data_IF_890725744277
#
_entry.id   IF_890725744277
#
_cell.length_a   1.000
_cell.length_b   1.000
_cell.length_c   1.000
_cell.angle_alpha   90.00
_cell.angle_beta   90.00
_cell.angle_gamma   90.00
#
_symmetry.space_group_name_H-M   'P 1'
#
loop_
_entity.id
_entity.type
_entity.pdbx_description
1 polymer ?
#
# COMPACT_ATOMS: atom_id res chain seq x y z
N UNK A 1 21.56 -28.05 -8.07
CA UNK A 1 20.08 -27.78 -8.12
C UNK A 1 20.24 -27.75 -6.54
N UNK A 2 19.35 -26.38 -6.27
CA UNK A 2 19.45 -25.86 -4.69
C UNK A 2 18.03 -27.12 -3.61
N UNK A 3 18.72 -27.45 -2.39
CA UNK A 3 17.53 -28.22 -1.99
C UNK A 3 16.55 -27.91 -1.30
N UNK A 4 15.58 -28.72 -1.32
CA UNK A 4 14.60 -27.98 -0.59
C UNK A 4 14.19 -27.05 0.46
N UNK A 5 14.53 -27.32 1.24
CA UNK A 5 14.94 -26.59 2.54
C UNK A 5 15.13 -25.19 2.69
N UNK A 6 16.42 -25.26 1.59
CA UNK A 6 17.09 -23.88 0.89
C UNK A 6 15.90 -23.13 0.61
N UNK A 7 15.16 -24.04 -0.72
CA UNK A 7 14.15 -22.85 -1.38
C UNK A 7 13.15 -22.81 -0.96
N UNK A 8 12.54 -23.20 0.24
CA UNK A 8 11.80 -22.75 1.38
C UNK A 8 11.90 -21.61 1.86
N UNK A 9 13.55 -21.22 2.58
CA UNK A 9 14.01 -20.56 3.29
C UNK A 9 14.46 -19.49 2.58
N UNK A 10 14.55 -18.94 1.48
CA UNK A 10 14.32 -17.91 0.34
C UNK A 10 13.50 -17.58 -0.21
N UNK A 11 12.58 -17.81 -0.32
CA UNK A 11 10.86 -18.00 -0.80
C UNK A 11 10.48 -17.36 0.55
N UNK A 12 10.49 -17.71 1.90
CA UNK A 12 9.88 -17.32 3.21
C UNK A 12 10.81 -15.83 3.21
N UNK A 13 12.35 -15.76 3.32
CA UNK A 13 13.42 -14.32 2.97
C UNK A 13 11.82 -13.44 1.64
N UNK A 14 11.84 -13.70 0.87
CA UNK A 14 11.20 -13.12 -0.61
C UNK A 14 10.07 -12.67 0.54
N UNK A 15 8.89 -13.41 0.89
CA UNK A 15 7.89 -12.80 1.07
C UNK A 15 7.57 -11.82 1.92
N UNK A 16 8.99 -11.39 2.76
CA UNK A 16 9.23 -11.04 3.76
C UNK A 16 9.71 -9.44 3.56
N UNK A 17 10.67 -9.15 2.10
CA UNK A 17 11.21 -8.49 2.13
C UNK A 17 10.73 -6.81 2.22
N UNK A 18 9.80 -6.46 2.43
CA UNK A 18 9.35 -5.53 2.84
C UNK A 18 9.51 -4.93 4.14
N UNK A 19 8.89 -5.85 4.77
CA UNK A 19 9.44 -5.92 6.26
C UNK A 19 10.52 -5.49 6.96
N UNK A 20 11.97 -6.18 6.08
CA UNK A 20 13.37 -6.08 6.73
C UNK A 20 13.69 -4.79 7.35
N UNK A 21 14.40 -4.41 8.32
CA UNK A 21 15.17 -3.06 8.51
C UNK A 21 15.96 -3.00 7.75
N UNK A 22 17.02 -1.76 7.61
CA UNK A 22 18.31 -1.91 6.93
C UNK A 22 19.02 -2.64 7.35
N UNK A 23 19.76 -2.81 9.11
CA UNK A 23 20.50 -3.64 9.13
C UNK A 23 20.12 -5.01 9.17
N UNK A 24 19.15 -5.32 8.77
CA UNK A 24 18.62 -7.21 8.67
C UNK A 24 18.72 -7.16 6.96
N UNK A 25 18.18 -6.05 5.92
CA UNK A 25 18.87 -6.47 4.57
C UNK A 25 19.87 -6.10 3.88
N UNK A 26 20.82 -5.69 5.15
CA UNK A 26 22.09 -5.75 4.86
C UNK A 26 23.08 -6.73 5.43
N UNK A 27 22.62 -7.22 6.57
CA UNK A 27 23.08 -8.73 7.08
C UNK A 27 22.61 -9.96 5.85
N UNK A 28 21.17 -9.58 5.40
CA UNK A 28 20.95 -10.59 4.08
C UNK A 28 21.46 -10.29 2.97
N UNK A 29 22.16 -9.43 2.43
CA UNK A 29 23.08 -9.17 1.14
C UNK A 29 24.43 -9.78 1.92
N UNK A 30 24.89 -10.00 2.67
CA UNK A 30 25.84 -10.20 2.98
C UNK A 30 26.08 -11.76 3.09
N UNK A 31 25.14 -12.43 3.96
CA UNK A 31 25.03 -13.60 3.60
C UNK A 31 24.79 -14.26 2.67
N UNK A 32 24.23 -13.69 2.25
CA UNK A 32 24.06 -14.40 0.78
C UNK A 32 24.94 -13.86 -1.14
N UNK A 33 26.25 -13.06 -0.23
CA UNK A 33 27.23 -12.61 -1.29
C UNK A 33 26.35 -12.25 -2.05
N UNK A 34 25.68 -10.99 -1.94
CA UNK A 34 24.95 -10.61 -2.89
C UNK A 34 25.20 -9.25 -3.74
N UNK A 35 25.69 -8.63 -4.50
CA UNK A 35 26.41 -7.90 -5.67
C UNK A 35 25.94 -6.99 -6.64
N UNK A 36 26.14 -6.05 -6.91
CA UNK A 36 26.00 -4.74 -7.56
C UNK A 36 25.81 -5.26 -8.69
N UNK A 37 25.18 -5.11 -10.05
CA UNK A 37 25.28 -5.70 -11.46
C UNK A 37 26.81 -5.06 -11.69
N UNK A 38 27.83 -4.52 -11.45
CA UNK A 38 29.00 -4.08 -11.33
C UNK A 38 29.79 -5.18 -10.83
N UNK A 39 29.48 -6.31 -9.99
CA UNK A 39 30.32 -7.62 -9.22
C UNK A 39 30.93 -6.41 -8.09
N UNK A 40 30.78 -5.40 -7.64
CA UNK A 40 31.15 -5.10 -6.46
C UNK A 40 30.13 -5.25 -5.07
N UNK A 41 30.95 -4.99 -4.09
CA UNK A 41 29.64 -5.19 -2.69
C UNK A 41 28.70 -3.75 -2.55
N UNK A 42 27.76 -4.61 -1.95
CA UNK A 42 26.72 -2.79 -1.99
C UNK A 42 26.94 -2.14 -1.08
N UNK A 43 26.91 -0.81 -1.16
CA UNK A 43 27.48 -0.08 0.56
C UNK A 43 25.90 0.00 1.38
N UNK A 44 26.22 -0.10 2.60
CA UNK A 44 25.04 -0.04 4.55
C UNK A 44 23.59 0.52 3.13
N UNK A 45 22.53 0.11 3.61
CA UNK A 45 21.65 0.17 2.86
C UNK A 45 21.12 1.92 3.91
N UNK A 46 20.68 3.08 3.53
CA UNK A 46 19.73 3.98 3.98
C UNK A 46 18.53 3.99 3.68
N UNK A 47 17.98 4.85 4.40
CA UNK A 47 16.22 5.70 3.79
C UNK A 47 16.80 6.78 3.34
N UNK A 48 16.01 6.43 2.02
CA UNK A 48 15.91 7.44 1.18
C UNK A 48 14.63 8.28 0.56
N UNK A 49 14.79 9.47 0.75
CA UNK A 49 13.45 10.61 0.54
C UNK A 49 12.83 10.52 -0.67
N UNK A 50 11.61 9.81 -0.78
CA UNK A 50 10.80 9.57 -2.35
C UNK A 50 10.19 10.81 -2.57
N UNK A 51 10.07 12.25 -1.77
CA UNK A 51 9.50 13.25 -2.45
C UNK A 51 10.41 13.98 -3.25
N UNK A 52 9.76 14.85 -4.50
CA UNK A 52 10.63 16.13 -5.02
C UNK A 52 10.29 17.18 -4.08
N UNK A 53 11.81 17.44 -4.08
CA UNK A 53 11.91 19.12 -2.96
C UNK A 53 12.04 19.76 -4.00
N UNK A 54 11.28 21.01 -3.27
CA UNK A 54 11.25 22.38 -4.39
C UNK A 54 11.45 23.38 -3.61
N UNK A 55 11.20 24.89 -4.12
CA UNK A 55 11.45 25.80 -3.45
C UNK A 55 10.32 26.83 -3.70
N UNK A 56 9.66 27.55 -2.61
CA UNK A 56 8.26 27.89 -3.38
C UNK A 56 8.91 29.84 -3.14
N UNK A 57 8.24 30.46 -4.01
CA UNK A 57 8.75 32.41 -4.21
C UNK A 57 10.18 32.37 -4.60
N UNK A 58 10.12 33.80 -5.04
CA UNK A 58 11.57 33.97 -5.59
C UNK A 58 12.99 34.19 -4.18
N UNK A 59 12.79 33.99 -3.30
CA UNK A 59 13.40 33.98 -2.20
C UNK A 59 13.75 32.51 -2.20
N UNK A 60 13.19 31.43 -2.28
CA UNK A 60 13.63 30.34 -1.86
C UNK A 60 13.42 29.94 -0.34
N UNK A 61 13.08 30.78 0.52
CA UNK A 61 12.97 30.57 1.63
C UNK A 61 11.95 29.44 1.96
N UNK A 62 10.70 29.48 1.47
CA UNK A 62 10.01 28.12 2.08
C UNK A 62 10.71 27.32 0.94
N UNK A 63 10.25 25.89 1.83
CA UNK A 63 10.96 24.38 0.96
C UNK A 63 9.18 24.18 0.71
N UNK A 64 9.29 23.46 -0.48
CA UNK A 64 7.79 22.92 -0.96
C UNK A 64 8.59 21.51 -1.11
N UNK A 65 7.13 20.31 -1.96
CA UNK A 65 7.13 18.93 -1.88
C UNK A 65 6.34 18.95 -3.16
N UNK A 66 7.01 18.07 -3.74
CA UNK A 66 5.78 17.75 -5.30
C UNK A 66 4.94 16.48 -4.55
N UNK A 67 3.25 16.42 -3.86
CA UNK A 67 3.02 15.53 -3.38
C UNK A 67 3.14 14.39 -3.75
N UNK A 68 3.41 13.09 -2.90
CA UNK A 68 3.23 11.75 -2.92
C UNK A 68 1.94 11.09 -3.00
N UNK A 69 0.89 11.41 -2.79
CA UNK A 69 -0.11 11.02 -2.91
C UNK A 69 -1.20 12.06 -3.20
N UNK A 70 -2.48 11.85 -3.14
CA UNK A 70 -3.65 12.73 -2.92
C UNK A 70 -4.46 13.34 -1.85
N UNK A 71 -4.56 12.21 -0.92
CA UNK A 71 -4.80 12.25 0.03
C UNK A 71 -5.19 13.29 0.86
N UNK A 72 -3.93 13.38 1.20
CA UNK A 72 -4.06 15.40 2.39
C UNK A 72 -3.87 16.21 1.98
N UNK A 73 -4.33 16.48 0.67
CA UNK A 73 -5.77 17.21 0.25
C UNK A 73 -7.14 17.60 0.81
N UNK A 74 -7.29 16.23 0.85
CA UNK A 74 -8.75 15.92 1.27
C UNK A 74 -8.50 15.82 3.33
N UNK A 75 -7.59 15.35 3.96
CA UNK A 75 -7.79 15.74 5.15
C UNK A 75 -7.55 17.31 5.98
N UNK A 76 -6.68 17.92 4.77
CA UNK A 76 -6.39 19.27 5.29
C UNK A 76 -8.16 20.27 5.03
N UNK A 77 -8.93 19.44 4.40
CA UNK A 77 -10.34 20.31 4.02
C UNK A 77 -11.37 19.46 4.68
N UNK A 78 -11.08 18.24 5.40
CA UNK A 78 -11.84 18.11 6.15
C UNK A 78 -13.00 18.63 7.17
N UNK A 79 -12.67 19.52 7.64
CA UNK A 79 -13.74 19.99 7.71
C UNK A 79 -14.90 20.84 7.36
N UNK A 80 -14.35 21.16 5.87
CA UNK A 80 -15.43 21.81 5.01
C UNK A 80 -16.12 20.67 4.47
N UNK A 81 -15.52 19.13 4.12
CA UNK A 81 -15.89 17.82 3.74
C UNK A 81 -17.36 17.69 4.64
N UNK A 82 -17.02 17.79 5.66
CA UNK A 82 -18.31 17.47 6.81
C UNK A 82 -19.11 17.86 6.70
N UNK A 83 -18.44 19.25 6.80
CA UNK A 83 -19.84 20.60 7.24
C UNK A 83 -20.78 19.83 5.40
N UNK A 84 -19.71 19.69 4.46
CA UNK A 84 -20.89 19.38 3.32
C UNK A 84 -22.14 17.91 3.43
N UNK A 85 -21.87 17.18 3.97
CA UNK A 85 -22.29 16.07 4.74
C UNK A 85 -22.83 16.33 5.98
N UNK A 86 -23.55 17.83 6.47
CA UNK A 86 -24.35 18.25 7.91
C UNK A 86 -23.64 17.72 9.14
N UNK A 87 -22.53 17.17 8.94
CA UNK A 87 -21.66 16.73 9.99
C UNK A 87 -22.24 15.39 10.23
N UNK A 88 -22.46 14.62 9.42
CA UNK A 88 -22.52 13.00 9.70
C UNK A 88 -21.79 12.18 8.92
N UNK A 89 -21.73 11.76 9.72
CA UNK A 89 -20.62 10.11 9.54
C UNK A 89 -21.84 8.68 8.88
N UNK A 90 -20.94 8.13 7.96
CA UNK A 90 -19.85 7.87 7.27
C UNK A 90 -20.23 8.56 6.07
N UNK A 91 -18.87 9.40 5.48
CA UNK A 91 -18.98 10.07 4.20
C UNK A 91 -17.30 9.59 3.70
N UNK A 92 -17.59 9.97 2.08
CA UNK A 92 -16.30 9.78 1.48
C UNK A 92 -15.87 10.92 0.83
N UNK A 93 -14.88 11.46 0.54
CA UNK A 93 -14.57 12.25 -0.33
C UNK A 93 -13.27 11.95 -1.68
N UNK A 94 -12.97 12.08 -2.99
CA UNK A 94 -12.31 11.37 -3.88
C UNK A 94 -11.35 12.31 -4.18
N UNK A 95 -10.78 11.95 -4.52
CA UNK A 95 -9.35 12.77 -5.56
C UNK A 95 -8.49 12.06 -7.17
N UNK A 96 -8.68 12.31 -8.05
CA UNK A 96 -8.19 11.70 -9.45
C UNK A 96 -7.01 12.80 -9.39
N UNK A 97 -5.85 12.66 -9.61
CA UNK A 97 -4.58 13.82 -10.28
C UNK A 97 -3.82 12.87 -10.00
N UNK A 98 -2.71 13.95 -10.28
CA UNK A 98 -1.05 13.44 -10.08
C UNK A 98 -0.44 13.48 -9.06
N UNK A 99 0.13 12.71 -8.62
CA UNK A 99 1.36 12.11 -7.55
C UNK A 99 2.90 11.89 -8.32
N UNK A 100 3.80 12.15 -7.39
CA UNK A 100 5.36 12.42 -7.49
C UNK A 100 5.69 11.82 -6.84
N UNK A 101 6.49 10.36 -7.84
CA UNK A 101 7.57 9.89 -6.78
C UNK A 101 8.64 9.61 -7.33
N UNK A 102 9.80 10.25 -6.23
CA UNK A 102 11.21 10.38 -6.93
C UNK A 102 12.08 8.82 -6.78
N UNK A 103 11.19 7.78 -7.71
CA UNK A 103 11.59 6.57 -7.90
C UNK A 103 13.15 6.71 -7.87
N UNK A 104 13.96 5.98 -6.88
CA UNK A 104 15.48 5.48 -7.12
C UNK A 104 16.09 5.06 -8.60
N UNK A 105 14.89 4.19 -9.06
CA UNK A 105 15.41 3.25 -10.59
C UNK A 105 14.27 2.68 -11.30
N UNK A 106 13.34 3.85 -11.48
CA UNK A 106 12.34 3.54 -12.73
C UNK A 106 12.62 2.40 -13.68
N UNK A 107 12.41 1.09 -13.56
CA UNK A 107 12.78 -0.37 -14.37
C UNK A 107 10.66 -0.38 -14.74
N UNK A 108 10.65 -1.16 -15.67
CA UNK A 108 9.67 -1.45 -16.04
C UNK A 108 8.39 -0.72 -16.84
N UNK A 109 9.15 0.00 -17.56
CA UNK A 109 8.16 1.06 -17.96
C UNK A 109 6.77 1.82 -17.17
N UNK A 110 5.71 1.42 -17.00
CA UNK A 110 4.61 2.72 -16.33
C UNK A 110 4.49 1.73 -15.27
N UNK A 111 4.91 0.51 -14.88
CA UNK A 111 4.85 0.27 -13.49
C UNK A 111 5.17 0.87 -12.50
N UNK A 112 6.84 1.50 -13.05
CA UNK A 112 6.97 2.34 -12.22
C UNK A 112 7.65 3.58 -12.66
N UNK A 113 6.77 4.99 -12.72
CA UNK A 113 7.14 5.97 -13.17
C UNK A 113 6.96 7.25 -11.98
N UNK A 114 7.96 8.26 -12.30
CA UNK A 114 8.31 9.11 -11.00
C UNK A 114 6.70 9.95 -11.28
N UNK A 115 6.31 10.44 -12.22
CA UNK A 115 4.38 10.96 -12.45
C UNK A 115 3.92 9.99 -12.80
N UNK A 116 2.49 10.48 -12.38
CA UNK A 116 1.46 9.39 -12.72
C UNK A 116 -0.12 9.74 -12.26
N UNK A 117 -1.04 9.83 -12.73
CA UNK A 117 -2.19 10.06 -12.73
C UNK A 117 -2.89 8.60 -11.40
N UNK A 118 -3.24 9.06 -9.92
CA UNK A 118 -3.98 8.14 -9.20
C UNK A 118 -5.57 9.04 -8.87
N UNK A 119 -5.99 8.15 -8.52
CA UNK A 119 -7.55 8.06 -7.52
C UNK A 119 -7.57 7.66 -6.41
N UNK A 120 -7.62 8.61 -5.58
CA UNK A 120 -7.99 8.13 -4.21
C UNK A 120 -9.47 8.55 -3.17
N UNK A 121 -9.67 7.33 -2.02
CA UNK A 121 -11.14 7.97 -1.72
C UNK A 121 -10.54 7.64 -0.42
N UNK A 122 -10.73 8.61 -0.21
CA UNK A 122 -10.79 8.74 1.72
C UNK A 122 -12.27 8.51 2.53
N UNK A 123 -12.73 7.43 2.75
CA UNK A 123 -13.80 6.77 3.79
C UNK A 123 -13.99 6.61 4.67
N UNK A 124 -14.37 8.37 5.11
CA UNK A 124 -14.17 8.62 6.52
C UNK A 124 -15.85 7.97 7.28
N UNK A 125 -15.34 6.94 8.23
CA UNK A 125 -16.12 6.11 9.28
C UNK A 125 -15.78 6.14 10.55
N UNK A 126 -17.24 5.92 11.77
CA UNK A 126 -17.37 6.15 13.11
C UNK A 126 -16.04 4.72 13.06
N UNK A 127 -14.96 4.86 14.27
CA UNK A 127 -14.33 3.91 14.91
C UNK A 127 -15.28 2.86 15.55
N UNK A 128 -16.15 3.15 15.96
CA UNK A 128 -16.91 2.62 16.88
C UNK A 128 -17.76 1.88 16.09
N UNK A 129 -18.65 2.09 14.65
CA UNK A 129 -19.33 1.40 13.90
C UNK A 129 -18.47 1.45 12.50
N UNK A 130 -18.32 0.21 12.29
CA UNK A 130 -17.52 0.27 10.52
C UNK A 130 -18.35 -1.10 9.86
N UNK A 131 -19.41 -1.06 9.90
CA UNK A 131 -20.60 -1.81 9.25
C UNK A 131 -20.97 -0.57 7.88
N UNK A 132 -20.95 -1.32 6.92
CA UNK A 132 -21.55 -0.62 5.05
C UNK A 132 -22.62 -1.09 4.93
N UNK A 133 -23.55 -0.02 4.83
CA UNK A 133 -24.79 -0.38 4.39
C UNK A 133 -25.02 -1.14 3.02
N UNK A 134 -24.41 -0.95 2.25
CA UNK A 134 -24.22 -1.96 0.80
C UNK A 134 -23.59 -3.44 0.84
N UNK A 135 -22.64 -3.65 2.09
CA UNK A 135 -21.98 -4.51 2.40
C UNK A 135 -22.97 -6.32 1.99
N UNK A 136 -24.08 -6.33 1.90
CA UNK A 136 -25.19 -7.20 1.02
C UNK A 136 -24.84 -7.33 -0.17
N UNK A 137 -24.64 -6.40 -0.91
CA UNK A 137 -24.79 -6.70 -2.37
C UNK A 137 -23.74 -6.84 -3.02
N UNK A 138 -22.06 -7.54 -1.88
CA UNK A 138 -21.22 -7.65 -2.66
C UNK A 138 -20.81 -9.08 -1.52
N UNK A 139 -21.54 -9.53 -0.59
CA UNK A 139 -21.10 -10.51 -0.17
C UNK A 139 -21.15 -11.91 -0.44
N UNK A 140 -21.68 -11.90 -1.85
CA UNK A 140 -21.64 -13.48 -2.15
C UNK A 140 -20.58 -13.33 -3.42
N UNK A 141 -19.65 -12.21 -3.64
CA UNK A 141 -18.12 -12.06 -4.20
C UNK A 141 -17.44 -13.02 -3.78
N UNK A 142 -16.43 -13.50 -4.35
CA UNK A 142 -15.49 -14.62 -4.44
C UNK A 142 -14.43 -13.54 -4.31
N UNK A 143 -12.88 -13.48 -2.92
CA UNK A 143 -11.93 -12.97 -3.20
C UNK A 143 -10.95 -13.81 -3.21
N UNK A 144 -9.61 -13.34 -4.20
CA UNK A 144 -8.02 -14.54 -3.61
C UNK A 144 -7.76 -13.47 -2.61
N UNK A 145 -7.50 -14.17 -1.52
CA UNK A 145 -7.18 -13.19 -0.11
C UNK A 145 -5.76 -14.22 0.25
N UNK A 146 -4.80 -13.07 0.26
CA UNK A 146 -3.06 -13.50 1.19
C UNK A 146 -3.05 -13.25 2.68
N UNK A 147 -3.79 -13.90 3.46
CA UNK A 147 -3.35 -13.18 5.10
C UNK A 147 -2.57 -13.18 5.50
N UNK A 148 -2.13 -12.36 6.65
CA UNK A 148 -0.69 -11.84 7.15
C UNK A 148 -0.24 -14.10 7.35
N UNK A 149 -0.95 -14.24 8.30
CA UNK A 149 -0.48 -15.50 8.92
C UNK A 149 -0.04 -16.53 7.72
N UNK A 150 -1.16 -16.63 6.85
CA UNK A 150 -0.32 -17.10 5.48
C UNK A 150 1.01 -16.84 4.50
N UNK A 151 1.37 -15.59 4.83
CA UNK A 151 2.21 -15.01 4.47
C UNK A 151 3.88 -15.46 5.16
N UNK A 152 3.54 -15.71 6.59
CA UNK A 152 4.42 -16.13 7.30
C UNK A 152 4.54 -17.60 7.32
N UNK A 153 2.85 -18.61 6.92
CA UNK A 153 3.56 -19.77 6.80
C UNK A 153 3.07 -20.56 5.81
N UNK A 154 2.17 -20.56 5.11
CA UNK A 154 1.93 -21.82 4.43
C UNK A 154 2.17 -21.13 2.58
N UNK A 155 2.47 -19.93 2.50
CA UNK A 155 2.51 -19.37 1.39
C UNK A 155 1.33 -19.51 0.26
N UNK A 156 0.58 -19.34 0.77
CA UNK A 156 -0.76 -19.99 0.07
C UNK A 156 -1.69 -18.98 0.24
N UNK A 157 -2.51 -18.66 -1.32
CA UNK A 157 -3.89 -17.73 -0.85
C UNK A 157 -5.11 -18.41 -0.78
N UNK A 158 -6.04 -18.17 -0.06
CA UNK A 158 -7.35 -18.55 0.36
C UNK A 158 -8.58 -17.87 -0.71
N UNK A 159 -9.37 -18.94 -1.43
CA UNK A 159 -10.20 -18.11 -2.62
C UNK A 159 -11.68 -18.24 -1.55
N UNK A 160 -12.12 -17.20 -1.04
CA UNK A 160 -13.71 -17.24 0.33
C UNK A 160 -14.45 -16.42 -1.08
N UNK A 161 -15.65 -16.54 -0.27
CA UNK A 161 -16.46 -15.35 -0.60
C UNK A 161 -16.49 -14.25 1.00
N UNK A 162 -16.71 -12.95 0.01
CA UNK A 162 -16.23 -12.14 1.22
C UNK A 162 -17.17 -11.84 2.07
N UNK A 163 -18.36 -12.61 2.33
CA UNK A 163 -19.08 -12.92 3.19
C UNK A 163 -18.34 -13.79 4.45
N UNK A 164 -17.80 -15.06 3.96
CA UNK A 164 -17.03 -15.72 4.58
C UNK A 164 -15.66 -15.06 5.21
N UNK A 165 -15.04 -14.08 4.54
CA UNK A 165 -13.90 -13.47 4.45
C UNK A 165 -14.18 -12.54 5.92
N UNK A 166 -15.22 -12.02 6.01
CA UNK A 166 -15.39 -10.86 6.98
C UNK A 166 -15.79 -11.99 8.46
N UNK A 167 -17.09 -12.84 8.29
CA UNK A 167 -17.26 -13.72 9.60
C UNK A 167 -15.85 -14.67 9.68
N UNK A 168 -15.22 -14.57 9.35
CA UNK A 168 -13.85 -15.79 9.98
C UNK A 168 -12.71 -14.74 9.87
N UNK A 169 -12.95 -13.44 10.48
CA UNK A 169 -12.09 -12.22 10.72
C UNK A 169 -11.04 -12.10 10.12
N UNK A 170 -10.56 -12.69 8.55
CA UNK A 170 -9.89 -12.57 7.95
C UNK A 170 -9.36 -11.28 7.71
N UNK A 171 -11.24 -10.64 6.98
CA UNK A 171 -11.54 -9.21 7.00
C UNK A 171 -11.70 -8.57 7.52
N UNK A 172 -11.33 -7.24 8.37
CA UNK A 172 -11.71 -7.00 9.60
C UNK A 172 -13.21 -6.40 9.73
N UNK A 173 -13.90 -5.84 8.77
CA UNK A 173 -14.90 -5.41 8.70
C UNK A 173 -15.75 -5.10 7.77
N UNK A 174 -17.35 -4.98 7.45
CA UNK A 174 -18.18 -4.76 5.86
C UNK A 174 -17.20 -3.39 4.92
N UNK A 175 -16.83 -2.51 5.93
CA UNK A 175 -16.45 -1.43 5.12
C UNK A 175 -15.53 -1.38 4.22
N UNK A 176 -14.18 -1.92 4.88
CA UNK A 176 -13.14 -2.81 4.57
C UNK A 176 -13.39 -3.85 2.97
N UNK A 177 -14.00 -4.98 3.55
CA UNK A 177 -14.48 -5.72 2.61
C UNK A 177 -15.72 -5.38 1.40
N UNK A 178 -16.88 -4.64 2.06
CA UNK A 178 -16.69 -3.76 0.54
C UNK A 178 -16.22 -3.10 -0.26
N UNK A 179 -15.04 -2.52 -0.12
CA UNK A 179 -14.32 -1.73 -1.22
C UNK A 179 -13.28 -2.88 -1.91
N UNK A 180 -12.88 -3.76 -0.63
CA UNK A 180 -12.03 -4.62 -1.51
C UNK A 180 -12.69 -5.52 -2.55
N UNK A 181 -14.11 -5.64 -2.51
CA UNK A 181 -14.74 -6.39 -3.49
C UNK A 181 -14.91 -5.31 -4.85
N UNK A 182 -15.42 -4.00 -4.11
CA UNK A 182 -15.67 -2.87 -5.42
C UNK A 182 -14.24 -2.66 -6.56
N UNK A 183 -13.24 -2.36 -5.63
CA UNK A 183 -12.18 -2.68 -6.32
C UNK A 183 -11.69 -3.55 -7.40
N UNK A 184 -12.30 -5.06 -6.77
CA UNK A 184 -12.04 -6.25 -7.70
C UNK A 184 -13.00 -6.46 -8.97
N UNK A 185 -14.24 -5.76 -8.35
CA UNK A 185 -15.05 -5.21 -9.95
C UNK A 185 -14.65 -4.29 -10.79
N UNK A 186 -14.27 -3.39 -10.45
CA UNK A 186 -13.70 -2.38 -11.06
C UNK A 186 -12.47 -2.66 -12.25
N UNK A 187 -11.45 -3.92 -11.34
CA UNK A 187 -10.34 -3.57 -12.64
C UNK A 187 -10.30 -5.12 -13.49
#
# INVERSE_FOLDING_TARGET
TMPADQREEHLRIQRQADAFSPEELDALLLKYDCKAPSGQPYSQAFPFNLMFKTSIGPEGTAVGYLRPETAQGLFVNFRRLLDLNAGKMPFAAAQVGLGFRNEIAPRAGLLRVREFCMGEIEHFVNPEDKAHPNFKSVADKVLVLFGRDDQLGSGKTKTLSVGEAVSTGLVNNETLAYFMARTQLFM
#
